data_IF_710719690936
#
_entry.id   IF_710719690936
#
_cell.length_a   1.000
_cell.length_b   1.000
_cell.length_c   1.000
_cell.angle_alpha   90.00
_cell.angle_beta   90.00
_cell.angle_gamma   90.00
#
_symmetry.space_group_name_H-M   'P 1'
#
loop_
_entity.id
_entity.type
_entity.pdbx_description
1 polymer ?
#
# COMPACT_ATOMS: atom_id res chain seq x y z
N UNK A 1 -13.88 -27.71 -6.73
CA UNK A 1 -14.02 -26.75 -6.90
C UNK A 1 -12.65 -26.48 -7.91
N UNK A 2 -11.76 -27.53 -7.71
CA UNK A 2 -10.44 -27.48 -9.23
C UNK A 2 -11.46 -27.56 -10.32
N UNK A 3 -12.86 -28.56 -9.95
CA UNK A 3 -13.95 -29.16 -10.91
C UNK A 3 -14.54 -27.44 -11.87
N UNK A 4 -14.41 -26.63 -11.06
CA UNK A 4 -15.64 -25.79 -11.65
C UNK A 4 -14.72 -24.62 -12.28
N UNK A 5 -13.76 -25.02 -12.10
CA UNK A 5 -12.77 -23.83 -13.10
C UNK A 5 -12.30 -24.80 -14.14
N UNK A 6 -11.51 -26.07 -14.36
CA UNK A 6 -11.37 -26.44 -15.11
C UNK A 6 -12.83 -26.84 -16.04
N UNK A 7 -14.13 -27.43 -15.29
CA UNK A 7 -15.52 -27.55 -16.08
C UNK A 7 -15.97 -25.76 -16.76
N UNK A 8 -15.92 -25.13 -15.94
CA UNK A 8 -15.98 -23.87 -16.89
C UNK A 8 -14.93 -23.38 -17.82
N UNK A 9 -13.79 -23.89 -18.09
CA UNK A 9 -12.90 -23.79 -19.20
C UNK A 9 -13.04 -24.53 -20.38
N UNK A 10 -13.32 -26.30 -19.62
CA UNK A 10 -14.19 -27.42 -20.80
C UNK A 10 -15.44 -26.90 -21.40
N UNK A 11 -16.59 -26.55 -20.41
CA UNK A 11 -17.59 -26.17 -20.52
C UNK A 11 -17.90 -24.84 -21.40
N UNK A 12 -16.80 -23.99 -21.70
CA UNK A 12 -17.66 -22.93 -22.60
C UNK A 12 -17.75 -22.78 -23.71
N UNK A 13 -18.64 -23.54 -24.16
CA UNK A 13 -19.84 -24.36 -25.47
C UNK A 13 -20.56 -24.75 -25.40
N UNK A 14 -21.01 -25.41 -23.82
CA UNK A 14 -22.35 -26.13 -23.70
C UNK A 14 -23.55 -24.92 -23.07
N UNK A 15 -24.60 -24.90 -23.56
CA UNK A 15 -25.59 -24.45 -23.08
C UNK A 15 -25.75 -25.28 -22.43
N UNK A 16 -26.60 -25.17 -20.72
CA UNK A 16 -27.04 -26.05 -19.64
C UNK A 16 -28.38 -26.27 -20.57
N UNK A 17 -28.92 -27.42 -20.54
CA UNK A 17 -29.96 -28.11 -20.75
C UNK A 17 -30.67 -28.19 -19.56
N UNK A 18 -31.55 -27.55 -19.17
CA UNK A 18 -32.86 -27.32 -18.26
C UNK A 18 -32.54 -28.92 -17.70
N UNK A 19 -32.59 -29.09 -16.64
CA UNK A 19 -33.33 -30.16 -15.66
C UNK A 19 -34.52 -30.47 -14.69
N UNK A 20 -35.33 -30.95 -14.86
CA UNK A 20 -36.67 -30.45 -13.54
C UNK A 20 -36.61 -30.32 -11.97
N UNK A 21 -36.49 -29.15 -11.45
CA UNK A 21 -36.16 -29.02 -10.68
C UNK A 21 -36.96 -29.96 -9.18
N UNK A 22 -36.75 -30.63 -7.83
CA UNK A 22 -37.53 -31.48 -6.88
C UNK A 22 -37.64 -30.40 -5.86
N UNK A 23 -38.65 -30.25 -4.88
CA UNK A 23 -38.41 -28.91 -4.22
C UNK A 23 -38.36 -30.17 -2.83
N UNK A 24 -36.40 -29.37 -2.10
CA UNK A 24 -36.34 -29.88 -1.22
C UNK A 24 -35.91 -28.99 0.04
N UNK A 25 -36.38 -28.51 1.13
CA UNK A 25 -36.12 -28.13 2.66
C UNK A 25 -35.44 -26.79 2.69
N UNK A 26 -35.86 -25.88 3.44
CA UNK A 26 -35.30 -24.36 3.30
C UNK A 26 -34.75 -24.46 4.32
N UNK A 27 -33.50 -25.11 4.73
CA UNK A 27 -32.56 -25.01 5.91
C UNK A 27 -30.98 -24.59 5.52
N UNK A 28 -30.61 -24.55 4.60
CA UNK A 28 -28.88 -24.63 4.21
C UNK A 28 -29.08 -23.70 3.08
N UNK A 29 -28.32 -22.38 3.65
CA UNK A 29 -27.90 -21.44 2.18
C UNK A 29 -26.78 -22.32 2.05
N UNK A 30 -26.74 -23.39 1.22
CA UNK A 30 -25.42 -24.14 0.52
C UNK A 30 -26.23 -23.34 -1.16
N UNK A 31 -25.54 -21.94 -1.72
CA UNK A 31 -26.08 -21.50 -2.95
C UNK A 31 -25.67 -22.59 -4.14
N UNK A 32 -26.99 -22.89 -4.57
CA UNK A 32 -26.42 -23.90 -5.70
C UNK A 32 -25.40 -23.62 -6.64
N UNK A 33 -24.73 -24.62 -7.28
CA UNK A 33 -23.54 -24.67 -8.23
C UNK A 33 -24.66 -23.54 -9.46
N UNK A 34 -25.57 -24.02 -9.54
CA UNK A 34 -26.40 -23.67 -10.87
C UNK A 34 -26.64 -22.12 -10.82
N UNK A 35 -26.60 -21.39 -9.46
CA UNK A 35 -27.13 -19.93 -9.43
C UNK A 35 -25.46 -19.38 -9.42
N UNK A 36 -24.84 -19.97 -8.66
CA UNK A 36 -22.90 -19.25 -9.04
C UNK A 36 -22.80 -19.68 -10.50
N UNK A 37 -23.19 -20.21 -11.31
CA UNK A 37 -23.18 -20.44 -12.59
C UNK A 37 -23.85 -19.56 -13.45
N UNK A 38 -24.80 -19.18 -13.03
CA UNK A 38 -25.83 -18.53 -13.54
C UNK A 38 -25.18 -16.94 -13.67
N UNK A 39 -25.00 -16.69 -12.44
CA UNK A 39 -24.55 -15.30 -11.81
C UNK A 39 -23.51 -15.11 -12.76
N UNK A 40 -22.16 -15.81 -12.90
CA UNK A 40 -20.86 -15.66 -13.64
C UNK A 40 -21.17 -15.42 -15.15
N UNK A 41 -22.43 -16.36 -15.79
CA UNK A 41 -22.22 -15.91 -17.08
C UNK A 41 -23.10 -14.62 -17.06
N UNK A 42 -23.67 -14.08 -16.45
CA UNK A 42 -24.21 -12.63 -16.99
C UNK A 42 -23.11 -11.64 -17.00
N UNK A 43 -21.95 -11.77 -16.44
CA UNK A 43 -20.90 -10.69 -16.64
C UNK A 43 -19.84 -11.24 -18.23
N UNK A 44 -20.45 -12.07 -18.97
CA UNK A 44 -20.12 -12.47 -20.38
C UNK A 44 -18.39 -12.93 -20.17
N UNK A 45 -18.03 -13.90 -19.63
CA UNK A 45 -16.66 -14.53 -19.27
C UNK A 45 -16.20 -14.81 -20.22
N UNK A 46 -15.22 -14.06 -20.86
CA UNK A 46 -14.15 -14.36 -21.92
C UNK A 46 -13.82 -15.54 -22.82
N UNK A 47 -14.10 -16.26 -23.90
CA UNK A 47 -13.40 -17.46 -24.12
C UNK A 47 -11.96 -17.34 -24.43
N UNK A 48 -11.17 -18.38 -24.02
CA UNK A 48 -10.27 -18.64 -23.98
C UNK A 48 -9.32 -19.57 -25.01
N UNK A 49 -9.08 -19.60 -26.19
CA UNK A 49 -8.79 -20.00 -26.90
C UNK A 49 -7.03 -20.99 -27.02
N UNK A 50 -6.57 -20.75 -25.86
CA UNK A 50 -5.10 -21.22 -25.81
C UNK A 50 -4.34 -20.86 -26.47
N UNK A 51 -4.17 -19.46 -27.24
CA UNK A 51 -3.24 -18.99 -28.19
C UNK A 51 -1.56 -19.21 -27.49
N UNK A 52 -0.16 -18.85 -27.83
CA UNK A 52 0.64 -18.90 -27.99
C UNK A 52 1.24 -17.59 -27.25
N UNK A 53 0.07 -16.10 -27.50
CA UNK A 53 0.49 -15.20 -26.53
C UNK A 53 0.37 -14.58 -25.53
N UNK A 54 1.22 -14.63 -24.90
CA UNK A 54 1.10 -14.24 -23.77
C UNK A 54 0.67 -13.26 -23.24
N UNK A 55 0.17 -12.03 -23.79
CA UNK A 55 -0.33 -10.79 -23.99
C UNK A 55 -1.79 -11.20 -23.73
N UNK A 56 -2.53 -12.18 -24.74
CA UNK A 56 -3.74 -12.70 -24.88
C UNK A 56 -4.15 -13.37 -23.31
N UNK A 57 -3.35 -13.98 -22.95
CA UNK A 57 -3.06 -14.83 -21.50
C UNK A 57 -3.52 -13.76 -20.57
N UNK A 58 -2.48 -12.99 -20.26
CA UNK A 58 -2.81 -12.01 -19.38
C UNK A 58 -3.92 -11.12 -18.96
N UNK A 59 -4.59 -10.76 -20.65
CA UNK A 59 -5.76 -9.72 -20.70
C UNK A 59 -7.05 -10.79 -20.54
N UNK A 60 -6.65 -12.10 -20.77
CA UNK A 60 -8.32 -12.79 -20.39
C UNK A 60 -8.18 -13.42 -19.26
N UNK A 61 -6.99 -13.45 -18.31
CA UNK A 61 -7.30 -13.77 -16.84
C UNK A 61 -7.11 -12.77 -15.80
N UNK A 62 -6.84 -11.26 -16.35
CA UNK A 62 -7.17 -10.36 -15.60
C UNK A 62 -8.93 -10.18 -15.38
N UNK A 63 -9.47 -10.34 -16.40
CA UNK A 63 -10.77 -10.01 -16.90
C UNK A 63 -11.40 -11.51 -16.26
N UNK A 64 -11.34 -12.35 -15.84
CA UNK A 64 -11.69 -13.76 -15.45
C UNK A 64 -11.55 -13.03 -14.02
N UNK A 65 -10.21 -12.63 -12.94
CA UNK A 65 -10.19 -12.26 -11.74
C UNK A 65 -11.44 -11.22 -11.85
N UNK A 66 -11.06 -10.43 -12.58
CA UNK A 66 -12.78 -8.91 -12.29
C UNK A 66 -13.67 -9.40 -12.21
N UNK A 67 -14.17 -10.39 -12.53
CA UNK A 67 -15.27 -11.21 -12.63
C UNK A 67 -15.67 -12.05 -11.43
N UNK A 68 -14.74 -12.55 -11.00
CA UNK A 68 -15.01 -13.84 -9.43
C UNK A 68 -14.89 -12.41 -8.73
N UNK A 69 -13.71 -10.97 -8.35
CA UNK A 69 -14.23 -10.15 -7.36
C UNK A 69 -15.84 -9.88 -7.50
N UNK A 70 -15.87 -9.15 -8.84
CA UNK A 70 -17.65 -8.49 -9.04
C UNK A 70 -18.75 -9.61 -8.37
N UNK A 71 -18.55 -10.69 -8.42
CA UNK A 71 -19.56 -11.76 -7.92
C UNK A 71 -19.33 -12.21 -6.54
N UNK A 72 -18.21 -11.02 -5.98
CA UNK A 72 -18.33 -11.55 -4.30
C UNK A 72 -17.32 -12.91 -4.52
N UNK A 73 -16.74 -13.20 -5.44
CA UNK A 73 -15.64 -14.82 -5.06
C UNK A 73 -14.67 -13.80 -4.64
N UNK A 74 -14.71 -13.05 -3.70
CA UNK A 74 -13.22 -12.29 -2.78
C UNK A 74 -12.32 -13.34 -2.30
N UNK A 75 -11.37 -13.04 -2.78
CA UNK A 75 -9.93 -13.75 -1.73
C UNK A 75 -10.22 -13.64 -0.57
N UNK A 76 -10.68 -13.00 0.14
CA UNK A 76 -11.15 -12.86 1.52
C UNK A 76 -11.85 -14.16 1.86
N UNK A 77 -13.23 -14.52 1.44
CA UNK A 77 -13.82 -15.74 1.34
C UNK A 77 -13.46 -16.91 1.05
N UNK A 78 -12.67 -16.68 -0.01
CA UNK A 78 -11.59 -18.20 0.02
C UNK A 78 -10.41 -18.43 1.26
N UNK A 79 -10.00 -17.62 1.64
CA UNK A 79 -9.23 -17.51 3.27
C UNK A 79 -9.99 -17.79 4.66
N UNK A 80 -10.94 -17.28 4.17
CA UNK A 80 -11.91 -17.63 5.77
C UNK A 80 -12.78 -18.78 5.77
N UNK A 81 -12.93 -19.44 4.96
CA UNK A 81 -13.79 -20.77 5.03
C UNK A 81 -13.49 -21.96 5.07
N UNK A 82 -11.93 -21.93 4.58
CA UNK A 82 -11.34 -23.23 4.85
C UNK A 82 -9.89 -23.17 4.88
N UNK A 83 -9.18 -24.28 5.63
CA UNK A 83 -8.26 -24.59 6.31
C UNK A 83 -7.00 -24.83 4.20
N UNK A 84 -8.28 -24.48 3.44
CA UNK A 84 -7.26 -24.73 1.98
C UNK A 84 -7.99 -23.62 1.60
N UNK A 85 -6.81 -22.70 1.11
CA UNK A 85 -6.54 -21.72 0.14
C UNK A 85 -5.95 -22.34 -1.01
N UNK A 86 -5.92 -23.76 -1.15
CA UNK A 86 -5.38 -24.33 -2.48
C UNK A 86 -5.75 -23.96 -3.78
N UNK A 87 -7.36 -23.70 -4.18
CA UNK A 87 -8.03 -23.44 -5.34
C UNK A 87 -7.59 -22.66 -6.35
N UNK A 88 -7.60 -21.19 -5.63
CA UNK A 88 -7.24 -20.64 -6.46
C UNK A 88 -6.03 -19.84 -6.85
N UNK A 89 -4.91 -20.33 -6.10
CA UNK A 89 -3.38 -20.51 -6.05
C UNK A 89 -2.94 -21.50 -6.77
N UNK A 90 -3.60 -22.94 -6.92
CA UNK A 90 -3.50 -24.11 -7.75
C UNK A 90 -3.60 -23.50 -9.39
N UNK A 91 -4.73 -23.14 -9.52
CA UNK A 91 -5.21 -22.84 -10.72
C UNK A 91 -4.41 -21.34 -11.24
N UNK A 92 -4.42 -20.52 -10.82
CA UNK A 92 -3.28 -19.57 -11.11
C UNK A 92 -1.74 -20.34 -11.04
N UNK A 93 -1.12 -21.74 -10.69
CA UNK A 93 0.03 -21.55 -10.71
C UNK A 93 0.01 -22.80 -12.48
N UNK A 94 -1.24 -23.29 -12.22
CA UNK A 94 -1.46 -24.30 -13.33
C UNK A 94 -1.50 -23.29 -14.65
N UNK A 95 -2.37 -22.38 -14.66
CA UNK A 95 -2.87 -21.58 -15.85
C UNK A 95 -1.58 -20.61 -16.04
N UNK A 96 -0.65 -20.20 -15.23
CA UNK A 96 0.54 -19.95 -15.64
C UNK A 96 1.63 -20.58 -16.18
N UNK A 97 1.79 -21.83 -15.17
CA UNK A 97 3.05 -23.09 -16.15
C UNK A 97 2.70 -23.24 -17.43
N UNK A 98 0.88 -23.62 -17.89
CA UNK A 98 0.39 -23.62 -19.48
C UNK A 98 0.61 -23.01 -20.46
N UNK A 99 0.27 -21.26 -20.11
CA UNK A 99 0.75 -20.45 -20.70
C UNK A 99 1.33 -19.54 -20.56
N UNK A 100 2.04 -18.63 -19.93
CA UNK A 100 3.15 -18.08 -19.96
C UNK A 100 4.91 -19.22 -20.09
N UNK A 101 5.54 -18.92 -20.91
CA UNK A 101 6.75 -19.19 -21.12
C UNK A 101 7.78 -18.98 -19.99
N UNK A 102 8.54 -19.76 -19.75
CA UNK A 102 9.38 -19.91 -18.15
C UNK A 102 9.71 -18.16 -17.73
N UNK A 103 10.86 -18.10 -19.27
CA UNK A 103 11.23 -16.86 -19.27
C UNK A 103 10.11 -15.42 -18.97
N UNK A 104 9.33 -15.21 -19.35
CA UNK A 104 8.01 -14.40 -18.96
C UNK A 104 7.53 -14.35 -17.58
N UNK A 105 6.95 -15.96 -17.72
CA UNK A 105 6.79 -16.25 -16.05
C UNK A 105 7.89 -15.54 -14.82
N UNK A 106 9.15 -15.52 -15.04
CA UNK A 106 10.42 -15.29 -14.14
C UNK A 106 10.43 -14.31 -14.13
N UNK A 107 10.83 -13.19 -15.74
CA UNK A 107 10.38 -11.65 -15.26
C UNK A 107 8.95 -11.14 -14.55
N UNK A 108 7.91 -11.53 -14.95
CA UNK A 108 6.85 -10.90 -14.01
C UNK A 108 7.11 -11.12 -12.60
N UNK A 109 7.29 -12.75 -12.08
CA UNK A 109 7.54 -12.87 -10.34
C UNK A 109 9.06 -11.95 -10.18
N UNK A 110 9.94 -11.55 -10.77
CA UNK A 110 11.03 -10.39 -10.47
C UNK A 110 10.52 -9.51 -10.47
N UNK A 111 9.40 -9.02 -11.58
CA UNK A 111 8.34 -7.32 -11.11
C UNK A 111 7.65 -7.22 -9.68
N UNK A 112 7.04 -8.67 -9.34
CA UNK A 112 6.79 -8.52 -8.06
C UNK A 112 7.62 -8.83 -6.77
N UNK A 113 8.91 -9.49 -7.12
CA UNK A 113 9.88 -9.41 -6.17
C UNK A 113 10.43 -7.17 -5.72
N UNK A 114 10.44 -6.98 -7.17
CA UNK A 114 10.95 -5.62 -6.98
C UNK A 114 9.60 -4.69 -6.69
N UNK A 115 8.45 -5.28 -6.80
CA UNK A 115 7.58 -4.38 -6.73
C UNK A 115 7.87 -3.65 -4.93
N UNK A 116 7.87 -2.18 -5.13
CA UNK A 116 7.36 -1.34 -3.72
C UNK A 116 6.91 -0.05 -4.12
N UNK A 117 6.57 0.20 -2.95
CA UNK A 117 5.37 1.59 -3.18
C UNK A 117 6.13 2.86 -3.49
N UNK A 118 7.32 2.90 -3.82
CA UNK A 118 7.76 4.23 -3.72
C UNK A 118 7.40 5.50 -3.52
N UNK A 119 7.21 6.15 -4.60
CA UNK A 119 5.99 7.72 -4.90
C UNK A 119 4.66 7.44 -5.19
N UNK A 120 4.48 5.95 -5.27
CA UNK A 120 3.21 5.53 -5.61
C UNK A 120 2.02 6.34 -3.81
N UNK A 121 0.40 6.43 -4.41
CA UNK A 121 -0.25 6.03 -3.12
C UNK A 121 -0.66 4.83 -2.37
N UNK A 122 -0.95 4.69 -1.38
CA UNK A 122 -1.06 2.99 -0.99
C UNK A 122 -1.86 2.42 -2.14
N UNK A 123 -2.79 3.23 -2.21
CA UNK A 123 -4.20 2.19 -3.55
C UNK A 123 -3.55 2.19 -4.72
N UNK A 124 -2.26 3.08 -4.97
CA UNK A 124 -2.08 2.72 -6.81
C UNK A 124 -1.03 1.62 -6.54
N UNK A 125 -0.38 1.28 -5.09
CA UNK A 125 0.67 0.32 -5.13
C UNK A 125 -0.22 -1.11 -4.69
N UNK A 126 -1.23 -1.20 -3.87
CA UNK A 126 -2.17 -2.65 -3.76
C UNK A 126 -2.83 -2.62 -5.05
N UNK A 127 -2.89 -1.90 -6.12
CA UNK A 127 -3.85 -2.43 -7.20
C UNK A 127 -2.22 -3.03 -8.12
N UNK A 128 -1.05 -2.34 -7.97
CA UNK A 128 -0.19 -2.96 -8.41
C UNK A 128 0.05 -4.83 -8.23
N UNK A 129 0.01 -4.64 -6.79
CA UNK A 129 0.56 -5.93 -5.66
C UNK A 129 -0.79 -6.82 -6.66
N UNK A 130 -1.56 -6.60 -6.30
CA UNK A 130 -3.08 -7.36 -6.58
C UNK A 130 -2.30 -8.00 -7.96
N UNK A 131 -2.33 -7.02 -8.73
CA UNK A 131 -2.24 -7.32 -10.65
C UNK A 131 -0.97 -8.50 -10.70
N UNK A 132 0.30 -8.03 -10.04
CA UNK A 132 1.52 -9.18 -9.87
C UNK A 132 1.11 -9.95 -9.48
N UNK A 133 0.61 -10.16 -8.31
CA UNK A 133 0.97 -11.57 -7.42
C UNK A 133 0.03 -12.53 -7.93
N UNK A 134 -0.42 -12.40 -9.26
CA UNK A 134 -0.98 -13.56 -10.42
C UNK A 134 -0.55 -14.13 -10.71
N UNK A 135 1.22 -13.62 -10.40
CA UNK A 135 2.27 -14.77 -11.54
C UNK A 135 3.03 -15.22 -10.38
N UNK A 136 3.00 -14.54 -9.22
CA UNK A 136 4.23 -14.93 -8.03
C UNK A 136 2.71 -15.87 -7.32
N UNK A 137 2.30 -17.03 -7.65
CA UNK A 137 1.22 -17.19 -6.21
C UNK A 137 2.28 -18.18 -5.02
N UNK A 138 3.37 -18.43 -5.45
CA UNK A 138 4.04 -19.08 -4.24
C UNK A 138 4.56 -18.18 -3.14
N UNK A 139 4.93 -17.03 -3.71
CA UNK A 139 5.20 -15.93 -2.45
C UNK A 139 3.63 -15.28 -1.98
N UNK A 140 2.75 -15.60 -2.48
CA UNK A 140 1.44 -15.07 -1.46
C UNK A 140 0.48 -16.59 -1.07
N UNK A 141 1.29 -17.90 -1.00
CA UNK A 141 0.35 -18.99 -0.86
C UNK A 141 -0.26 -18.88 0.86
N UNK A 142 -0.03 -18.08 1.95
CA UNK A 142 -1.07 -18.14 2.79
C UNK A 142 -1.35 -16.48 3.08
N UNK A 143 -2.23 -15.94 3.66
CA UNK A 143 -2.56 -14.99 4.08
C UNK A 143 -1.67 -14.67 4.74
N UNK A 144 -1.19 -14.69 5.69
CA UNK A 144 0.30 -14.19 6.71
C UNK A 144 1.50 -13.64 5.50
N UNK A 145 1.51 -14.74 4.20
CA UNK A 145 2.61 -14.41 3.23
C UNK A 145 2.56 -13.38 2.78
N UNK A 146 1.27 -12.96 2.38
CA UNK A 146 0.98 -12.25 1.61
C UNK A 146 0.42 -10.80 1.88
N UNK A 147 -0.12 -10.42 3.59
CA UNK A 147 0.11 -9.61 4.09
C UNK A 147 1.72 -8.93 4.54
N UNK A 148 2.49 -10.10 4.89
CA UNK A 148 3.70 -9.61 5.42
C UNK A 148 4.86 -9.12 3.97
N UNK A 149 3.89 -9.55 2.71
CA UNK A 149 4.77 -9.28 1.44
C UNK A 149 4.20 -7.74 0.97
N UNK A 150 2.66 -7.47 1.07
CA UNK A 150 2.54 -6.83 0.81
C UNK A 150 2.95 -4.99 1.68
N UNK A 151 3.43 -5.54 3.30
CA UNK A 151 3.71 -4.71 4.47
C UNK A 151 5.06 -4.53 3.84
N UNK A 152 6.16 -4.97 3.35
CA UNK A 152 7.26 -5.11 2.49
C UNK A 152 7.77 -4.77 1.87
N UNK A 153 6.97 -4.15 1.32
CA UNK A 153 7.03 -3.05 0.55
C UNK A 153 6.31 -2.01 0.05
N UNK A 154 5.65 -1.51 1.25
CA UNK A 154 5.16 -0.58 1.88
C UNK A 154 6.64 0.90 2.06
N UNK A 155 6.40 1.86 2.02
CA UNK A 155 7.25 3.04 2.86
C UNK A 155 7.56 2.83 3.96
N UNK A 156 9.22 2.54 4.54
CA UNK A 156 9.63 2.40 5.94
C UNK A 156 8.61 3.02 7.05
N UNK A 157 8.31 4.28 6.63
CA UNK A 157 7.38 5.19 7.58
C UNK A 157 5.95 4.18 7.79
N UNK A 158 5.41 3.98 6.74
CA UNK A 158 4.34 3.20 6.92
C UNK A 158 4.66 2.15 7.47
N UNK A 159 5.79 0.96 7.37
CA UNK A 159 5.90 -0.17 7.54
C UNK A 159 6.27 -0.14 9.60
N UNK A 160 6.44 0.81 9.72
CA UNK A 160 6.81 1.21 11.29
C UNK A 160 5.53 1.25 11.90
N UNK A 161 4.73 2.26 11.71
CA UNK A 161 3.94 2.20 12.31
C UNK A 161 2.63 1.19 12.44
N UNK A 162 2.46 0.15 11.21
CA UNK A 162 2.09 -1.06 10.68
C UNK A 162 2.71 -2.43 12.06
N UNK A 163 3.85 -2.16 12.07
CA UNK A 163 4.62 -3.03 13.33
C UNK A 163 4.30 -3.74 14.38
N UNK A 164 3.27 -2.67 14.91
CA UNK A 164 3.15 -2.51 16.28
C UNK A 164 1.80 -3.19 16.23
N UNK A 165 0.98 -2.91 14.70
CA UNK A 165 -0.42 -2.95 14.95
C UNK A 165 -0.46 -4.74 14.57
N UNK A 166 -1.69 -5.21 15.13
CA UNK A 166 -2.17 -6.07 15.14
C UNK A 166 -2.96 -6.54 13.41
N UNK A 167 -2.63 -7.54 12.32
CA UNK A 167 -3.09 -7.24 11.57
C UNK A 167 -3.36 -8.96 11.06
N UNK A 168 -4.55 -9.09 10.38
CA UNK A 168 -4.89 -10.53 10.48
C UNK A 168 -5.58 -10.83 8.77
N UNK A 169 -5.85 -9.87 8.82
CA UNK A 169 -6.45 -9.85 7.05
C UNK A 169 -5.69 -8.98 6.09
N UNK A 170 -5.41 -9.24 5.07
CA UNK A 170 -5.27 -8.29 3.61
C UNK A 170 -6.05 -7.06 3.91
N UNK A 171 -7.26 -6.85 3.72
CA UNK A 171 -8.04 -6.01 4.13
C UNK A 171 -7.55 -4.77 5.29
N UNK A 172 -7.71 -5.38 6.34
CA UNK A 172 -7.00 -4.72 7.21
C UNK A 172 -5.60 -4.02 7.39
N UNK A 173 -4.99 -4.90 6.56
CA UNK A 173 -3.47 -4.18 6.11
C UNK A 173 -3.64 -2.97 5.15
N UNK A 174 -4.26 -3.16 4.48
CA UNK A 174 -4.34 -1.91 3.34
C UNK A 174 -5.07 -1.01 4.09
N UNK A 175 -6.90 -1.07 4.88
CA UNK A 175 -6.91 -0.03 5.36
C UNK A 175 -6.23 0.57 6.61
N UNK A 176 -5.49 0.03 6.71
CA UNK A 176 -4.11 0.71 8.15
C UNK A 176 -3.34 1.79 7.61
N UNK A 177 -2.55 1.04 6.64
CA UNK A 177 -1.84 1.70 5.62
C UNK A 177 -1.89 3.12 5.03
N UNK A 178 -3.66 2.75 4.57
CA UNK A 178 -4.11 4.29 4.17
C UNK A 178 -4.14 4.92 4.59
N UNK A 179 -4.74 4.65 6.11
CA UNK A 179 -4.95 5.84 7.29
C UNK A 179 -3.49 6.00 8.08
N UNK A 180 -2.11 5.34 8.09
CA UNK A 180 -1.44 6.14 8.16
C UNK A 180 -0.99 7.00 7.17
N UNK A 181 -0.68 6.55 5.69
CA UNK A 181 -0.44 7.78 4.88
C UNK A 181 -1.44 8.86 5.02
N UNK A 182 -2.76 8.95 4.41
CA UNK A 182 -3.54 10.31 5.09
C UNK A 182 -2.74 10.87 6.60
N UNK A 183 -2.85 10.62 7.74
CA UNK A 183 -2.61 10.80 8.70
C UNK A 183 -1.33 11.33 8.27
N UNK A 184 -0.24 11.09 7.88
CA UNK A 184 0.98 11.50 7.27
C UNK A 184 0.98 12.87 6.38
N UNK A 185 -0.03 12.68 5.37
CA UNK A 185 -0.28 13.76 4.21
C UNK A 185 -0.78 15.17 5.08
N UNK A 186 -1.24 14.95 6.34
CA UNK A 186 -2.15 15.81 6.55
C UNK A 186 -1.08 16.74 7.63
N UNK A 187 -0.09 15.77 8.64
CA UNK A 187 1.11 16.33 9.41
C UNK A 187 1.81 17.04 8.39
N UNK A 188 2.06 16.75 7.39
CA UNK A 188 3.26 17.05 6.37
C UNK A 188 2.76 18.79 6.15
N UNK A 189 0.88 18.66 5.48
CA UNK A 189 -0.01 20.10 4.95
C UNK A 189 0.00 20.63 6.22
N UNK A 190 0.20 20.39 7.77
CA UNK A 190 0.34 21.62 8.46
C UNK A 190 1.29 22.31 8.78
N UNK A 191 2.41 21.88 8.03
CA UNK A 191 4.04 21.45 8.82
C UNK A 191 4.43 22.76 7.10
N UNK A 192 4.22 22.40 6.24
CA UNK A 192 4.17 23.17 5.47
C UNK A 192 3.60 24.50 5.24
N UNK A 193 2.05 24.26 6.23
CA UNK A 193 1.68 26.19 6.54
C UNK A 193 2.18 26.96 7.36
N UNK A 194 2.88 26.21 8.69
CA UNK A 194 3.86 26.60 9.28
C UNK A 194 4.89 27.69 8.70
N UNK A 195 5.84 26.86 7.82
CA UNK A 195 6.92 27.37 6.67
C UNK A 195 6.48 28.02 5.81
N UNK A 196 5.42 28.45 5.51
CA UNK A 196 4.92 29.08 4.67
C UNK A 196 4.56 30.57 4.63
N UNK A 197 4.27 30.91 6.12
CA UNK A 197 4.57 31.91 7.08
C UNK A 197 5.83 32.63 7.11
N UNK A 198 6.73 33.29 6.65
CA UNK A 198 8.52 33.75 6.67
C UNK A 198 7.51 34.64 8.02
N UNK A 199 7.75 34.43 9.31
CA UNK A 199 7.89 35.40 10.14
C UNK A 199 7.82 36.50 10.44
N UNK A 200 6.52 37.47 10.28
CA UNK A 200 6.83 38.98 10.28
C UNK A 200 7.73 39.80 11.20
N UNK A 201 8.49 40.13 10.13
CA UNK A 201 9.67 40.62 10.58
C UNK A 201 9.19 41.70 10.69
N UNK A 202 9.06 42.42 12.27
CA UNK A 202 8.61 43.35 13.19
C UNK A 202 9.45 44.66 12.71
N UNK A 203 8.58 45.05 11.85
CA UNK A 203 9.70 46.64 11.70
C UNK A 203 10.64 47.10 12.41
N UNK A 204 11.96 46.98 12.33
CA UNK A 204 13.23 48.20 12.47
C UNK A 204 13.10 48.94 11.26
N UNK A 205 11.68 49.91 10.96
CA UNK A 205 11.93 51.48 10.35
C UNK A 205 11.99 52.36 11.72
N UNK A 206 12.42 52.88 12.34
CA UNK A 206 12.45 54.62 12.74
C UNK A 206 13.62 54.49 12.81
N UNK A 207 13.98 55.63 11.76
CA UNK A 207 14.58 56.67 11.74
C UNK A 207 14.92 57.94 13.09
N UNK A 208 15.57 58.08 13.59
CA UNK A 208 15.24 58.96 14.75
C UNK A 208 16.76 59.33 15.54
N UNK A 209 17.90 60.25 15.16
CA UNK A 209 18.90 60.43 15.84
C UNK A 209 18.28 62.11 15.91
N UNK A 210 18.44 62.19 17.76
CA UNK A 210 18.08 63.48 18.37
C UNK A 210 19.15 64.40 17.55
N UNK A 211 19.24 65.64 17.68
CA UNK A 211 20.08 67.24 17.16
C UNK A 211 20.82 67.20 18.36
N UNK A 212 21.98 67.24 18.69
CA UNK A 212 22.84 67.94 19.65
C UNK A 212 22.68 69.10 19.55
N UNK A 213 21.79 69.82 20.02
CA UNK A 213 22.25 71.82 20.26
C UNK A 213 23.19 71.68 21.06
N UNK A 214 24.12 72.57 21.06
CA UNK A 214 25.29 72.61 21.65
C UNK A 214 24.84 73.81 23.17
N UNK A 215 25.55 73.96 24.33
CA UNK A 215 25.88 75.16 24.74
C UNK A 215 27.10 74.60 25.85
N UNK A 216 27.91 75.03 25.93
CA UNK A 216 29.16 74.82 27.02
C UNK A 216 29.10 75.39 28.04
N UNK A 217 29.90 75.18 28.91
CA UNK A 217 30.97 76.09 29.89
C UNK A 217 32.28 75.41 30.35
N UNK A 218 33.25 74.90 29.79
CA UNK A 218 34.47 75.72 30.95
C UNK A 218 35.14 74.73 31.95
N UNK A 219 35.83 74.04 32.23
CA UNK A 219 36.72 74.39 33.21
C UNK A 219 37.41 73.17 34.13
N UNK A 220 38.97 73.02 34.10
CA UNK A 220 39.48 72.22 34.89
C UNK A 220 39.87 70.97 34.55
N UNK A 221 41.49 70.61 34.13
CA UNK A 221 42.73 70.20 35.00
C UNK A 221 42.63 69.51 35.81
N UNK A 222 43.16 68.55 35.80
CA UNK A 222 43.41 67.26 36.99
C UNK A 222 44.39 67.56 38.03
N UNK A 223 45.09 66.47 39.07
CA UNK A 223 45.24 65.08 38.86
C UNK A 223 44.93 64.46 40.30
N UNK A 224 44.95 63.48 40.38
CA UNK A 224 45.13 62.49 41.64
C UNK A 224 45.73 61.02 41.23
N UNK A 225 47.33 61.10 41.53
CA UNK A 225 48.09 59.50 41.35
C UNK A 225 48.05 58.97 42.92
N UNK A 226 48.10 57.93 43.08
CA UNK A 226 48.63 56.98 44.10
C UNK A 226 48.50 55.66 43.88
N UNK A 227 49.67 55.18 44.55
CA UNK A 227 50.41 54.46 43.80
C UNK A 227 50.57 52.63 45.04
N UNK A 228 50.35 51.75 45.01
CA UNK A 228 51.30 50.44 45.51
C UNK A 228 50.54 49.66 45.64
N UNK A 229 51.07 48.86 44.77
CA UNK A 229 52.42 48.18 44.80
C UNK A 229 52.18 46.56 45.93
N UNK A 230 52.45 45.48 45.65
CA UNK A 230 53.40 44.29 46.00
C UNK A 230 52.54 43.51 47.32
N UNK A 231 52.58 42.43 47.78
CA UNK A 231 53.25 40.78 47.07
C UNK A 231 52.55 39.59 47.50
N UNK A 232 52.87 38.60 46.86
CA UNK A 232 53.42 37.15 47.70
C UNK A 232 51.62 36.43 47.93
N UNK A 233 51.33 35.34 47.83
CA UNK A 233 52.42 34.07 47.52
C UNK A 233 51.98 32.50 46.99
N UNK A 234 52.95 31.91 46.85
CA UNK A 234 52.16 30.60 46.07
C UNK A 234 52.05 29.78 47.09
N UNK A 235 50.88 28.82 47.18
CA UNK A 235 51.06 27.58 46.96
C UNK A 235 51.29 26.62 48.23
N UNK A 236 50.71 25.81 48.51
CA UNK A 236 50.73 24.13 49.16
C UNK A 236 49.26 23.73 49.82
N UNK A 237 48.99 22.59 49.55
CA UNK A 237 48.19 21.63 50.27
C UNK A 237 47.45 20.44 49.24
#
# INVERSE_FOLDING_TARGET
MTDLLAHVVEHQGQNPSPQPENPGNPDNFVESEDRVLERFQKFFPPKFNGGPDPDVAERWLEKMVDIFAALHYTEERQWEREQTPKTLVNFMREFNAKFFPHLIQERKEDEFIRLHQGTQTVPEYESQFTRLSKFAPELIVTKQRRIRRFVQGLNVEIQKDLAVAPINTFSEAEEKAQRVESARLQVRNFQDKKQGFPGSSSGQGNKGTPPKFGRGTRGGRQPGMWRGARQGTANLG
#
